data_IF_646566317359
#
_entry.id   IF_646566317359
#
_cell.length_a   1.000
_cell.length_b   1.000
_cell.length_c   1.000
_cell.angle_alpha   90.00
_cell.angle_beta   90.00
_cell.angle_gamma   90.00
#
_symmetry.space_group_name_H-M   'P 1'
#
loop_
_entity.id
_entity.type
_entity.pdbx_description
1 polymer ?
#
# COMPACT_ATOMS: atom_id res chain seq x y z
N UNK A 1 -19.89 19.19 23.96
CA UNK A 1 -19.68 20.07 22.53
C UNK A 1 -21.38 19.85 21.68
N UNK A 2 -21.74 20.94 21.40
CA UNK A 2 -23.11 21.53 20.49
C UNK A 2 -23.08 21.62 19.52
N UNK A 3 -22.97 20.41 19.17
CA UNK A 3 -23.64 19.34 17.52
C UNK A 3 -24.82 19.98 16.97
N UNK A 4 -24.51 21.13 16.18
CA UNK A 4 -25.96 21.55 15.44
C UNK A 4 -25.87 20.46 14.52
N UNK A 5 -27.16 19.69 14.39
CA UNK A 5 -28.02 18.74 13.40
C UNK A 5 -29.06 19.52 12.67
N UNK A 6 -28.64 19.78 11.34
CA UNK A 6 -29.40 19.51 10.27
C UNK A 6 -29.84 18.96 9.64
N UNK A 7 -31.16 18.83 9.02
CA UNK A 7 -31.87 17.79 8.79
C UNK A 7 -32.20 18.63 7.18
N UNK A 8 -31.18 17.42 6.71
CA UNK A 8 -31.88 17.21 5.06
C UNK A 8 -32.23 16.38 4.13
N UNK A 9 -33.20 16.40 3.35
CA UNK A 9 -33.52 14.94 2.55
C UNK A 9 -34.45 14.04 3.52
N UNK A 10 -35.04 14.71 4.72
CA UNK A 10 -35.36 13.62 6.23
C UNK A 10 -34.35 12.73 6.74
N UNK A 11 -32.99 13.02 6.46
CA UNK A 11 -31.77 12.75 7.21
C UNK A 11 -31.11 13.68 8.22
N UNK A 12 -31.11 13.22 9.24
CA UNK A 12 -30.44 13.99 10.06
C UNK A 12 -28.31 14.04 9.93
N UNK A 13 -27.99 15.57 9.57
CA UNK A 13 -26.27 15.71 9.73
C UNK A 13 -26.17 16.25 11.01
N UNK A 14 -24.58 15.77 10.96
CA UNK A 14 -24.20 16.33 12.24
C UNK A 14 -23.33 17.45 11.01
N UNK A 15 -23.23 18.72 12.07
CA UNK A 15 -22.47 20.04 11.55
C UNK A 15 -20.94 20.03 12.35
N UNK A 16 -20.05 19.21 11.96
CA UNK A 16 -19.03 19.15 12.51
C UNK A 16 -18.28 20.43 12.51
N UNK A 17 -17.63 20.52 13.30
CA UNK A 17 -16.74 22.21 13.11
C UNK A 17 -14.96 21.35 12.37
N UNK A 18 -14.51 22.26 11.38
CA UNK A 18 -13.47 22.59 10.44
C UNK A 18 -12.47 21.56 11.26
N UNK A 19 -12.16 22.27 12.63
CA UNK A 19 -10.85 21.50 13.12
C UNK A 19 -11.20 20.24 13.51
N UNK A 20 -12.38 19.58 14.00
CA UNK A 20 -12.93 18.40 14.11
C UNK A 20 -12.88 17.37 13.10
N UNK A 21 -13.09 18.41 11.67
CA UNK A 21 -13.55 16.88 10.15
C UNK A 21 -11.40 17.36 9.61
N UNK A 22 -10.80 18.04 9.99
CA UNK A 22 -9.43 17.99 9.57
C UNK A 22 -8.88 16.93 10.50
N UNK A 23 -8.95 16.46 11.82
CA UNK A 23 -8.45 15.60 12.76
C UNK A 23 -9.39 13.99 12.30
N UNK A 24 -10.47 14.37 11.86
CA UNK A 24 -11.26 12.88 11.23
C UNK A 24 -10.59 12.57 10.25
N UNK A 25 -10.09 13.22 9.43
CA UNK A 25 -9.27 13.26 7.96
C UNK A 25 -7.88 12.85 8.33
N UNK A 26 -7.33 13.54 8.81
CA UNK A 26 -6.04 13.14 9.97
C UNK A 26 -6.05 11.47 10.36
N UNK A 27 -7.00 11.13 10.56
CA UNK A 27 -6.98 9.66 11.36
C UNK A 27 -7.22 9.00 10.33
N UNK A 28 -8.22 9.19 9.35
CA UNK A 28 -8.44 8.40 8.40
C UNK A 28 -7.25 8.06 7.81
N UNK A 29 -6.70 9.18 7.36
CA UNK A 29 -5.69 9.08 6.39
C UNK A 29 -4.32 8.44 7.32
N UNK A 30 -4.01 8.39 8.59
CA UNK A 30 -3.26 7.74 9.32
C UNK A 30 -3.52 6.35 9.22
N UNK A 31 -4.85 5.87 9.49
CA UNK A 31 -5.44 4.73 9.53
C UNK A 31 -5.30 3.61 8.19
N UNK A 32 -5.61 4.53 7.06
CA UNK A 32 -5.30 3.96 5.81
C UNK A 32 -3.70 3.80 5.71
N UNK A 33 -2.85 4.58 5.90
CA UNK A 33 -1.13 4.79 5.76
C UNK A 33 -0.32 3.45 6.90
N UNK A 34 -0.66 3.57 8.09
CA UNK A 34 -0.71 2.15 8.75
C UNK A 34 -1.21 0.98 7.96
N UNK A 35 -2.47 1.16 7.27
CA UNK A 35 -2.78 -0.13 6.61
C UNK A 35 -1.87 -0.32 5.45
N UNK A 36 -1.23 0.54 4.92
CA UNK A 36 -0.50 0.66 4.02
C UNK A 36 1.23 0.44 4.53
N UNK A 37 1.52 0.14 5.76
CA UNK A 37 2.54 -0.29 6.22
C UNK A 37 2.62 -1.91 6.21
N UNK A 38 3.78 -2.25 5.09
CA UNK A 38 4.26 -3.20 4.30
C UNK A 38 2.78 -4.07 3.64
N UNK A 39 2.71 -3.35 2.28
CA UNK A 39 2.48 -3.87 1.12
C UNK A 39 3.06 -4.83 0.73
N UNK A 40 2.67 -5.95 0.99
CA UNK A 40 3.44 -7.35 1.10
C UNK A 40 3.01 -8.09 -0.02
N UNK A 41 3.35 -8.41 -1.15
CA UNK A 41 2.52 -8.86 -2.09
C UNK A 41 3.08 -10.85 -2.38
N UNK A 42 2.20 -11.76 -3.02
CA UNK A 42 2.84 -13.13 -3.12
C UNK A 42 3.51 -12.93 -4.44
N UNK A 43 4.38 -14.48 -4.39
CA UNK A 43 5.21 -14.52 -5.64
C UNK A 43 4.80 -14.41 -7.03
N UNK A 44 3.43 -14.56 -7.01
CA UNK A 44 2.63 -14.46 -7.90
C UNK A 44 2.48 -13.41 -8.64
N UNK A 45 2.16 -12.48 -7.51
CA UNK A 45 2.08 -10.82 -7.66
C UNK A 45 3.06 -10.48 -8.37
N UNK A 46 4.50 -10.68 -7.50
CA UNK A 46 5.38 -10.19 -8.02
C UNK A 46 6.11 -10.33 -8.87
N UNK A 47 6.09 -11.39 -9.67
CA UNK A 47 6.36 -12.07 -10.72
C UNK A 47 5.12 -11.08 -11.95
N UNK A 48 4.28 -11.00 -11.67
CA UNK A 48 3.18 -10.05 -12.13
C UNK A 48 3.44 -8.72 -12.78
N UNK A 49 3.82 -7.90 -11.11
CA UNK A 49 4.46 -6.59 -11.56
C UNK A 49 6.06 -6.41 -12.04
N UNK A 50 6.89 -7.73 -12.25
CA UNK A 50 7.97 -7.85 -12.75
C UNK A 50 7.44 -7.93 -14.02
N UNK A 51 6.79 -7.86 -14.67
CA UNK A 51 6.23 -8.89 -16.32
C UNK A 51 7.50 -10.11 -16.73
N UNK A 52 7.62 -10.81 -15.76
CA UNK A 52 8.89 -11.87 -15.48
C UNK A 52 7.93 -13.55 -15.38
N UNK A 53 8.35 -14.83 -15.80
CA UNK A 53 7.96 -15.85 -16.13
C UNK A 53 8.75 -15.95 -15.37
N UNK A 54 8.33 -17.32 -14.79
CA UNK A 54 8.78 -17.95 -13.26
C UNK A 54 10.40 -18.23 -13.41
N UNK A 55 10.92 -18.56 -14.83
CA UNK A 55 12.40 -18.67 -14.69
C UNK A 55 13.20 -17.79 -15.20
N UNK A 56 12.79 -16.73 -15.44
CA UNK A 56 13.34 -15.29 -15.35
C UNK A 56 13.25 -14.80 -13.34
N UNK A 57 12.02 -14.87 -12.95
CA UNK A 57 12.22 -14.43 -11.80
C UNK A 57 13.03 -15.02 -10.94
N UNK A 58 13.12 -16.18 -10.77
CA UNK A 58 14.62 -17.12 -10.09
C UNK A 58 15.56 -16.73 -10.65
N UNK A 59 15.97 -16.30 -11.88
CA UNK A 59 16.99 -15.91 -12.32
C UNK A 59 17.59 -14.51 -11.83
N UNK A 60 16.10 -13.64 -11.29
CA UNK A 60 16.07 -12.40 -10.50
C UNK A 60 16.95 -12.67 -9.00
N UNK A 61 16.21 -13.64 -8.65
CA UNK A 61 16.87 -14.26 -6.83
C UNK A 61 18.09 -14.47 -7.20
N UNK A 62 18.79 -14.91 -8.02
CA UNK A 62 20.17 -15.52 -8.39
C UNK A 62 21.10 -14.17 -8.60
N UNK A 63 20.28 -13.45 -9.11
CA UNK A 63 21.65 -12.28 -9.29
C UNK A 63 22.34 -11.65 -8.22
N UNK A 64 23.70 -12.09 -7.96
CA UNK A 64 24.11 -11.25 -6.54
C UNK A 64 24.01 -9.65 -6.31
N UNK A 65 23.28 -8.94 -7.24
CA UNK A 65 23.08 -7.70 -7.53
C UNK A 65 21.13 -7.87 -6.56
N UNK A 66 20.74 -8.69 -6.63
CA UNK A 66 19.19 -8.77 -6.40
C UNK A 66 18.92 -7.97 -5.37
N UNK A 67 17.86 -7.14 -5.31
CA UNK A 67 17.22 -6.10 -4.26
C UNK A 67 15.32 -6.72 -3.94
N UNK A 68 15.47 -7.90 -4.07
CA UNK A 68 13.88 -8.47 -4.10
C UNK A 68 13.98 -8.60 -2.20
N UNK A 69 13.21 -8.10 -1.55
CA UNK A 69 13.47 -8.42 -0.22
C UNK A 69 12.13 -9.61 0.36
N UNK A 70 12.00 -10.41 1.08
CA UNK A 70 11.31 -11.31 1.53
C UNK A 70 10.50 -10.88 2.68
N UNK A 71 9.41 -10.65 2.95
CA UNK A 71 8.29 -10.62 4.31
C UNK A 71 9.19 -11.35 4.84
N UNK A 72 8.40 -10.66 6.15
CA UNK A 72 8.38 -12.08 7.67
C UNK A 72 7.31 -12.89 7.30
N UNK A 73 6.04 -12.79 6.55
CA UNK A 73 5.13 -13.39 5.79
C UNK A 73 5.58 -14.47 4.88
N UNK A 74 5.61 -16.01 5.36
CA UNK A 74 6.23 -16.89 4.35
C UNK A 74 5.35 -16.41 2.95
N UNK A 75 6.90 -17.11 1.70
CA UNK A 75 5.83 -16.70 0.69
C UNK A 75 5.72 -15.18 -0.04
N UNK A 76 5.63 -14.09 0.82
CA UNK A 76 5.36 -13.03 0.21
C UNK A 76 7.01 -11.78 -0.23
N UNK A 77 7.04 -11.29 -0.40
CA UNK A 77 7.23 -10.07 -0.87
C UNK A 77 7.29 -8.43 -0.53
N UNK A 78 8.05 -8.09 -0.14
CA UNK A 78 8.20 -6.45 0.07
C UNK A 78 7.88 -5.49 -0.85
N UNK A 79 6.66 -4.95 -1.52
CA UNK A 79 6.36 -4.49 -2.60
C UNK A 79 6.66 -3.32 -2.79
N UNK A 80 7.82 -2.91 -2.34
CA UNK A 80 8.96 -2.11 -2.84
C UNK A 80 9.81 -1.90 -3.24
N UNK A 81 10.50 -3.68 -2.65
CA UNK A 81 11.27 -4.11 -3.37
C UNK A 81 11.42 -4.16 -4.65
N UNK A 82 10.28 -5.02 -4.88
CA UNK A 82 9.88 -5.24 -6.44
C UNK A 82 9.97 -4.43 -6.72
N UNK A 83 9.20 -3.03 -7.02
CA UNK A 83 9.31 -2.13 -7.53
C UNK A 83 10.78 -1.41 -8.11
N UNK A 84 11.88 -1.51 -6.73
CA UNK A 84 13.12 -0.90 -6.61
C UNK A 84 13.80 -1.93 -7.78
N UNK A 85 13.51 -3.14 -7.86
CA UNK A 85 13.83 -4.18 -8.41
C UNK A 85 13.15 -3.86 -10.29
N UNK A 86 12.26 -3.33 -10.27
CA UNK A 86 11.74 -3.46 -11.46
C UNK A 86 12.01 -2.03 -12.19
N UNK A 87 12.37 -1.28 -11.49
CA UNK A 87 13.50 -0.18 -11.88
C UNK A 87 14.80 -0.16 -12.64
N UNK A 88 15.41 -1.35 -11.38
CA UNK A 88 16.66 -1.98 -12.16
C UNK A 88 16.56 -2.69 -13.39
N UNK A 89 15.87 -3.49 -13.49
CA UNK A 89 15.54 -3.95 -14.57
C UNK A 89 15.48 -3.27 -16.02
N UNK A 90 14.48 -2.37 -15.30
CA UNK A 90 14.10 -1.25 -16.95
C UNK A 90 14.86 -0.30 -17.14
N UNK A 91 15.94 -0.69 -16.49
CA UNK A 91 17.14 0.73 -16.46
C UNK A 91 18.34 -0.16 -17.08
N UNK A 92 18.43 -0.99 -17.14
CA UNK A 92 19.14 -2.05 -17.88
C UNK A 92 19.06 -2.49 -19.45
#
# INVERSE_FOLDING_TARGET
MPSKTIKMDGREYYVVDKAVMKDLVHEAYIKEKTTTNQSVCTAKKAKEILGCRTTKFYQIQKDPKCKLRKSTVKGKYILASVHEELKRISNS
#
